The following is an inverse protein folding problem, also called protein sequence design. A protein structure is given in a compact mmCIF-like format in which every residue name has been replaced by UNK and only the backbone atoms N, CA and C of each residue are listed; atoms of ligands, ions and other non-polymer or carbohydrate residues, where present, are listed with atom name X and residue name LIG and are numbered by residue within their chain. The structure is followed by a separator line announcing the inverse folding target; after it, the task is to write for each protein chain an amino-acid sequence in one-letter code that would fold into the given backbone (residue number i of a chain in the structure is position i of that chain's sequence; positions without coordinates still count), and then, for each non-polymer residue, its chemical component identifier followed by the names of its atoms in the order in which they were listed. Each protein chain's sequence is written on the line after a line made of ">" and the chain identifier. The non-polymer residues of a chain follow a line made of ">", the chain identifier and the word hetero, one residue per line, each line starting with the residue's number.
data_IF_880250861011
#
_entry.id   IF_880250861011
#
_cell.length_a   1.000
_cell.length_b   1.000
_cell.length_c   1.000
_cell.angle_alpha   90.00
_cell.angle_beta   90.00
_cell.angle_gamma   90.00
#
_symmetry.space_group_name_H-M   'P 1'
#
loop_
_entity.id
_entity.type
_entity.pdbx_description
1 polymer ?
#
# COMPACT_ATOMS: atom_id res chain seq x y z
N UNK A 1 17.09 -10.27 -0.01
CA UNK A 1 17.89 -8.92 0.74
C UNK A 1 16.79 -7.94 0.12
N UNK A 2 16.21 -6.90 0.87
CA UNK A 2 15.49 -6.47 0.42
C UNK A 2 15.96 -5.00 0.35
N UNK A 3 16.09 -4.04 -1.26
CA UNK A 3 16.35 -2.88 -1.15
C UNK A 3 15.07 -1.75 -1.54
N UNK A 4 15.03 -0.60 -0.84
CA UNK A 4 13.89 0.31 -0.76
C UNK A 4 14.53 1.38 -2.21
N UNK A 5 13.45 1.90 -2.98
CA UNK A 5 13.86 2.89 -3.99
C UNK A 5 12.74 3.67 -4.25
N UNK A 6 12.95 4.62 -4.96
CA UNK A 6 11.94 4.80 -5.55
C UNK A 6 10.93 4.45 -7.00
N UNK A 7 9.86 4.52 -7.08
CA UNK A 7 9.34 3.68 -8.60
C UNK A 7 8.72 4.39 -9.24
N UNK A 8 8.95 4.78 -10.81
CA UNK A 8 8.60 5.26 -11.72
C UNK A 8 7.35 5.09 -11.85
N UNK A 9 6.37 6.22 -12.73
CA UNK A 9 5.67 5.73 -13.34
C UNK A 9 4.59 4.33 -14.16
N UNK A 10 6.22 4.48 -14.73
CA UNK A 10 6.44 2.97 -15.80
C UNK A 10 6.04 1.52 -14.92
N UNK A 11 7.08 1.62 -13.88
CA UNK A 11 6.71 0.26 -12.67
C UNK A 11 5.68 0.15 -11.80
N UNK A 12 4.49 1.03 -11.61
CA UNK A 12 3.76 1.25 -11.01
C UNK A 12 2.80 0.20 -11.30
N UNK A 13 2.40 -0.69 -12.69
CA UNK A 13 2.00 -1.70 -13.40
C UNK A 13 2.63 -3.37 -12.51
N UNK A 14 3.95 -2.79 -11.51
CA UNK A 14 4.27 -3.69 -10.50
C UNK A 14 3.39 -3.92 -9.63
N UNK A 15 2.59 -3.23 -9.46
CA UNK A 15 1.87 -3.70 -8.31
C UNK A 15 0.88 -4.54 -7.84
N UNK A 16 0.42 -5.02 -9.03
CA UNK A 16 -0.12 -6.28 -9.30
C UNK A 16 0.47 -7.58 -8.84
N UNK A 17 2.33 -7.42 -8.74
CA UNK A 17 2.63 -8.53 -7.64
C UNK A 17 2.67 -8.30 -6.37
N UNK A 18 1.88 -7.19 -5.58
CA UNK A 18 1.77 -7.72 -4.14
C UNK A 18 0.67 -8.51 -3.67
N UNK A 19 1.49 -9.55 -3.38
CA UNK A 19 0.37 -10.78 -2.29
C UNK A 19 -0.16 -9.72 -1.02
N UNK A 20 -1.30 -9.42 -1.23
CA UNK A 20 -2.18 -8.64 0.23
C UNK A 20 -2.44 -9.72 0.50
N UNK A 21 -3.42 -10.87 0.46
CA UNK A 21 -3.71 -11.80 1.03
C UNK A 21 -3.99 -11.82 2.59
N UNK A 22 -4.72 -12.03 3.42
CA UNK A 22 -4.82 -11.88 5.03
C UNK A 22 -5.77 -12.46 4.88
N UNK A 23 -5.98 -14.12 6.23
CA UNK A 23 -6.79 -13.94 7.46
C UNK A 23 -6.98 -13.56 8.28
N UNK A 24 -8.40 -12.74 8.36
CA UNK A 24 -8.39 -11.85 9.23
C UNK A 24 -9.16 -12.29 10.51
N UNK A 25 -9.04 -12.50 11.95
CA UNK A 25 -9.61 -12.59 13.32
C UNK A 25 -10.14 -11.54 13.92
N UNK A 26 -9.73 -10.27 13.84
CA UNK A 26 -10.01 -9.10 14.70
C UNK A 26 -10.44 -8.23 13.51
N UNK A 27 -11.71 -7.13 14.04
CA UNK A 27 -11.90 -5.85 13.44
C UNK A 27 -12.12 -5.29 14.36
N UNK A 28 -11.92 -3.88 14.22
CA UNK A 28 -12.56 -2.96 15.18
C UNK A 28 -14.17 -1.68 14.85
N UNK A 29 -14.59 -1.96 15.34
CA UNK A 29 -15.89 -1.01 15.17
C UNK A 29 -15.97 0.16 16.09
N UNK A 30 -16.33 1.42 15.45
CA UNK A 30 -16.45 2.15 15.97
C UNK A 30 -18.11 2.48 17.11
N UNK A 31 -18.30 2.44 18.34
CA UNK A 31 -19.36 2.26 19.12
C UNK A 31 -19.04 3.33 19.60
N UNK A 32 -20.14 4.75 19.91
CA UNK A 32 -20.28 5.45 20.89
C UNK A 32 -18.76 6.32 21.04
N UNK A 33 -18.19 6.68 20.22
CA UNK A 33 -16.97 7.11 19.73
C UNK A 33 -15.79 6.44 20.44
N UNK A 34 -15.73 5.02 21.01
CA UNK A 34 -14.88 4.03 21.45
C UNK A 34 -14.83 3.00 20.62
N UNK A 35 -13.32 2.53 19.85
CA UNK A 35 -13.05 1.55 19.17
C UNK A 35 -13.69 -0.03 20.01
N UNK A 36 -14.58 -0.63 19.49
CA UNK A 36 -14.53 -2.07 20.38
C UNK A 36 -14.27 -3.03 19.47
N UNK A 37 -13.07 -4.23 19.71
CA UNK A 37 -13.03 -5.40 18.81
C UNK A 37 -14.20 -6.45 18.41
N UNK A 38 -14.31 -6.83 17.73
CA UNK A 38 -15.32 -7.88 16.85
C UNK A 38 -14.50 -8.59 16.16
N UNK A 39 -14.69 -9.94 17.01
CA UNK A 39 -14.21 -11.08 16.39
C UNK A 39 -14.84 -11.33 14.81
N UNK A 40 -13.68 -11.72 13.63
CA UNK A 40 -14.38 -12.12 12.91
C UNK A 40 -13.51 -13.29 12.27
N UNK A 41 -14.22 -14.04 10.75
CA UNK A 41 -13.47 -14.99 10.17
C UNK A 41 -13.54 -15.02 8.73
N UNK A 42 -12.55 -13.38 8.09
CA UNK A 42 -12.79 -13.62 6.96
C UNK A 42 -11.52 -13.62 6.52
N UNK A 43 -11.79 -13.50 4.97
CA UNK A 43 -9.90 -13.57 4.32
C UNK A 43 -10.22 -12.55 2.91
N UNK A 44 -9.37 -11.84 3.16
CA UNK A 44 -8.33 -10.83 2.22
C UNK A 44 -8.33 -11.57 0.64
N UNK A 45 -8.49 -11.27 0.10
CA UNK A 45 -7.94 -12.02 -1.59
C UNK A 45 -6.89 -11.24 -2.01
N UNK A 46 -6.06 -11.92 -3.33
CA UNK A 46 -5.55 -10.35 -3.70
C UNK A 46 -6.45 -9.41 -4.29
N UNK A 47 -5.62 -8.36 -5.08
CA UNK A 47 -6.61 -7.55 -5.51
C UNK A 47 -6.91 -8.44 -6.99
N UNK A 48 -8.08 -8.08 -7.42
CA UNK A 48 -8.66 -7.95 -9.47
C UNK A 48 -7.30 -7.22 -9.86
N UNK A 49 -7.63 -7.85 -10.98
CA UNK A 49 -6.98 -6.64 -12.40
C UNK A 49 -7.55 -5.43 -12.47
N UNK A 50 -8.63 -5.30 -12.77
CA UNK A 50 -9.70 -3.93 -12.05
C UNK A 50 -9.30 -3.12 -10.98
N UNK A 51 -9.39 -3.59 -9.68
CA UNK A 51 -8.58 -2.78 -8.52
C UNK A 51 -7.52 -2.58 -8.89
N UNK A 52 -6.20 -3.06 -9.26
CA UNK A 52 -5.54 -2.78 -9.40
C UNK A 52 -5.13 -1.82 -10.54
N UNK A 53 -5.59 -1.76 -11.51
CA UNK A 53 -5.25 -0.53 -12.50
C UNK A 53 -5.93 0.34 -11.80
N UNK A 54 -7.25 0.70 -10.89
CA UNK A 54 -7.45 1.76 -10.22
C UNK A 54 -6.68 2.34 -9.23
N UNK A 55 -5.99 1.22 -8.85
CA UNK A 55 -4.65 1.95 -7.69
C UNK A 55 -3.29 2.67 -8.46
N UNK A 56 -3.13 1.90 -9.45
CA UNK A 56 -2.40 2.65 -10.90
C UNK A 56 -2.20 3.84 -10.87
N UNK A 57 -3.54 3.61 -11.51
CA UNK A 57 -4.17 5.25 -11.94
C UNK A 57 -4.08 6.26 -10.31
N UNK A 58 -4.74 5.61 -9.19
CA UNK A 58 -4.26 6.85 -8.21
C UNK A 58 -2.62 7.21 -8.30
N UNK A 59 -2.04 5.98 -7.74
CA UNK A 59 -0.42 6.44 -7.98
C UNK A 59 0.24 7.14 -8.66
N UNK A 60 -0.55 6.91 -9.87
CA UNK A 60 0.40 7.69 -11.13
C UNK A 60 -0.19 9.18 -11.03
N UNK A 61 -1.32 9.93 -10.76
CA UNK A 61 -2.07 11.38 -10.38
C UNK A 61 -0.78 11.08 -9.10
N UNK A 62 -0.45 10.79 -8.37
CA UNK A 62 0.18 11.06 -6.85
C UNK A 62 1.25 11.55 -7.50
N UNK A 63 2.10 10.91 -8.32
CA UNK A 63 3.52 10.89 -8.69
C UNK A 63 4.04 12.02 -9.68
N UNK A 64 2.79 12.54 -10.68
CA UNK A 64 2.53 13.64 -11.64
C UNK A 64 2.40 14.52 -10.45
N UNK A 65 1.73 14.57 -9.13
CA UNK A 65 1.32 15.75 -8.39
C UNK A 65 2.41 15.90 -7.39
N UNK A 66 3.42 15.84 -7.94
CA UNK A 66 4.63 16.01 -6.87
C UNK A 66 5.05 14.97 -5.79
N UNK A 67 4.02 13.70 -5.72
CA UNK A 67 3.86 12.50 -4.70
C UNK A 67 5.29 11.66 -4.71
N UNK A 68 5.70 11.17 -4.30
CA UNK A 68 6.66 9.71 -3.95
C UNK A 68 5.81 8.35 -3.49
N UNK A 69 6.79 7.50 -4.88
CA UNK A 69 6.11 6.35 -4.41
C UNK A 69 7.61 5.22 -4.70
N UNK A 70 7.76 4.66 -3.15
CA UNK A 70 8.72 3.71 -2.45
C UNK A 70 7.96 2.15 -2.65
N UNK A 71 9.54 1.25 -3.88
CA UNK A 71 9.18 0.05 -3.57
C UNK A 71 10.24 -0.91 -3.09
N UNK A 72 9.36 -1.76 -2.42
CA UNK A 72 10.60 -2.48 -1.58
C UNK A 72 11.05 -3.77 -2.94
N UNK A 73 12.25 -4.02 -3.28
CA UNK A 73 12.30 -5.14 -4.02
C UNK A 73 13.51 -6.30 -3.49
N UNK A 74 12.98 -7.43 -3.70
CA UNK A 74 13.99 -8.40 -3.50
C UNK A 74 14.75 -9.15 -4.12
N UNK A 75 16.14 -8.15 -4.39
CA UNK A 75 17.02 -8.56 -5.02
C UNK A 75 17.87 -9.47 -4.83
N UNK A 76 17.55 -10.65 -3.73
CA UNK A 76 17.82 -11.99 -3.68
C UNK A 76 16.91 -12.88 -4.38
N UNK A 77 15.72 -12.67 -4.57
CA UNK A 77 14.60 -13.80 -4.71
C UNK A 77 13.79 -13.41 -6.11
N UNK A 78 14.87 -13.05 -6.86
CA UNK A 78 14.73 -12.80 -8.52
C UNK A 78 13.88 -11.29 -8.99
N UNK A 79 14.30 -10.16 -7.66
CA UNK A 79 13.63 -8.88 -8.40
C UNK A 79 12.64 -8.70 -8.05
N UNK A 80 11.14 -9.66 -7.53
CA UNK A 80 9.93 -8.94 -7.25
C UNK A 80 9.61 -8.12 -5.93
N UNK A 81 8.71 -7.06 -6.46
CA UNK A 81 7.94 -6.22 -5.55
C UNK A 81 7.22 -6.95 -3.98
N UNK A 82 8.60 -6.93 -3.04
CA UNK A 82 8.04 -7.02 -1.50
C UNK A 82 6.85 -5.98 -0.82
N UNK A 83 7.00 -4.98 -1.44
CA UNK A 83 6.16 -4.00 -0.75
C UNK A 83 5.76 -2.80 -1.42
N UNK A 84 5.19 -1.99 -1.31
CA UNK A 84 5.10 -0.22 -1.66
C UNK A 84 4.57 0.35 -1.07
N UNK A 85 5.29 2.20 -0.73
CA UNK A 85 4.29 2.69 0.23
C UNK A 85 4.36 3.70 -1.09
N UNK A 86 3.72 4.95 -0.93
CA UNK A 86 2.98 6.00 -1.38
C UNK A 86 2.98 7.39 -0.40
N UNK A 87 3.32 8.79 -0.34
CA UNK A 87 3.24 9.62 0.18
C UNK A 87 2.76 10.92 -0.62
N UNK A 88 1.69 11.00 -0.16
CA UNK A 88 1.10 12.42 -0.80
C UNK A 88 1.80 13.50 -1.01
N UNK A 89 1.81 14.83 -1.85
CA UNK A 89 2.37 15.98 -2.20
C UNK A 89 1.83 17.50 -1.62
N UNK A 90 0.52 17.04 -1.31
CA UNK A 90 -0.58 17.82 -0.96
C UNK A 90 -0.26 18.18 0.70
N UNK A 91 -0.11 19.27 1.09
CA UNK A 91 0.19 19.78 2.23
C UNK A 91 -1.65 19.98 2.66
N UNK A 92 -1.32 19.55 4.32
CA UNK A 92 -1.91 19.17 5.42
C UNK A 92 -2.44 20.47 6.03
N UNK A 93 -3.83 21.54 5.49
CA UNK A 93 -4.08 22.57 5.80
C UNK A 93 -3.76 23.10 7.26
N UNK A 94 -4.04 22.63 7.92
CA UNK A 94 -3.51 22.46 9.54
C UNK A 94 -2.10 22.36 9.88
N UNK A 95 -1.53 21.51 9.14
CA UNK A 95 -0.14 20.95 9.42
C UNK A 95 0.58 20.84 8.21
N UNK A 96 1.05 21.43 7.72
CA UNK A 96 2.01 22.27 6.04
C UNK A 96 3.18 21.77 6.18
N UNK A 97 3.43 21.02 7.64
CA UNK A 97 4.75 20.34 7.55
C UNK A 97 4.66 18.52 7.75
N UNK A 98 3.41 17.99 7.73
CA UNK A 98 2.85 16.77 7.64
C UNK A 98 2.68 16.27 6.66
N UNK A 99 3.18 15.07 6.31
CA UNK A 99 3.54 14.37 4.55
C UNK A 99 2.23 13.18 5.09
N UNK A 100 1.34 12.72 4.15
CA UNK A 100 0.35 11.42 4.89
C UNK A 100 1.22 10.92 3.40
N UNK A 101 0.85 9.64 4.63
CA UNK A 101 0.91 8.12 3.84
C UNK A 101 -0.46 7.63 3.50
N UNK A 102 -0.06 7.67 1.91
CA UNK A 102 -1.67 7.46 0.90
C UNK A 102 -1.71 5.71 0.91
N UNK A 103 -0.51 5.30 0.52
CA UNK A 103 -0.90 3.92 0.11
C UNK A 103 0.31 2.86 0.49
N UNK A 104 0.03 1.68 1.47
CA UNK A 104 1.02 0.95 1.97
C UNK A 104 0.55 -0.59 1.73
N UNK A 105 1.47 -1.17 1.41
CA UNK A 105 1.20 -2.96 1.28
C UNK A 105 2.70 -3.26 1.45
N UNK A 106 2.68 -4.56 2.45
CA UNK A 106 3.89 -5.36 2.04
C UNK A 106 3.27 -6.93 1.47
N UNK A 107 3.99 -7.67 0.69
CA UNK A 107 3.69 -8.84 0.08
C UNK A 107 3.36 -10.14 1.43
N UNK A 108 2.71 -10.82 2.05
CA UNK A 108 2.00 -11.46 2.30
C UNK A 108 3.63 -12.64 3.07
N UNK A 109 4.37 -13.15 1.48
CA UNK A 109 5.39 -13.65 1.71
C UNK A 109 6.75 -12.95 2.76
N UNK A 110 6.79 -11.55 2.87
CA UNK A 110 7.33 -10.63 3.22
C UNK A 110 7.07 -10.71 4.76
N UNK A 111 5.69 -10.57 5.27
CA UNK A 111 5.18 -10.81 6.69
C UNK A 111 6.01 -11.20 7.88
N UNK A 112 6.08 -10.91 9.36
CA UNK A 112 6.48 -11.48 10.27
C UNK A 112 5.37 -12.14 11.51
#
# INVERSE_FOLDING_TARGET
>A
MIKLRNLQVHELSRLGEIDRSEHITLVYRVQDGVLVPEAVDSNAVRWSAERTEGYVRELVMRLQSGGMCVGAEDSAGGGGLAGIASLGAEPVETRPSLLQLRFMHVSRPYWR
#
